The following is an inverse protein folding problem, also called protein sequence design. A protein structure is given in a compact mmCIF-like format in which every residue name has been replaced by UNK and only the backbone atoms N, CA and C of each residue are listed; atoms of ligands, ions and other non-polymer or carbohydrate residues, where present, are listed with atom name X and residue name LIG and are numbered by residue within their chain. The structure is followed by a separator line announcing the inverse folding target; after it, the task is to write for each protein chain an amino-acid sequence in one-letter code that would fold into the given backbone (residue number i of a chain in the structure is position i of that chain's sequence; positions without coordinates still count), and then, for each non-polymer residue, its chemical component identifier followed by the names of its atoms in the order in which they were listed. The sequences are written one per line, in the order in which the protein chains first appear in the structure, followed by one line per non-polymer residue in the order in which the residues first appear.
data_IF_719832834896
#
_entry.id   IF_719832834896
#
_cell.length_a   1.000
_cell.length_b   1.000
_cell.length_c   1.000
_cell.angle_alpha   90.00
_cell.angle_beta   90.00
_cell.angle_gamma   90.00
#
_symmetry.space_group_name_H-M   'P 1'
#
loop_
_entity.id
_entity.type
_entity.pdbx_description
1 polymer ?
#
# COMPACT_ATOMS: atom_id res chain seq x y z
N UNK A 1 1.14 -3.18 10.09
CA UNK A 1 0.70 -2.86 8.40
C UNK A 1 -0.60 -3.45 8.17
N UNK A 2 -1.39 -3.19 8.32
CA UNK A 2 -2.69 -3.73 7.95
C UNK A 2 -3.75 -2.97 6.60
N UNK A 3 -4.36 -4.30 5.97
CA UNK A 3 -5.22 -4.16 4.70
C UNK A 3 -6.33 -3.61 4.97
N UNK A 4 -6.52 -2.40 4.61
CA UNK A 4 -7.36 -2.08 4.92
C UNK A 4 -8.71 -2.71 4.03
N UNK A 5 -8.96 -3.10 3.22
CA UNK A 5 -10.59 -3.53 2.67
C UNK A 5 -10.86 -4.95 3.59
N UNK A 6 -9.82 -5.42 4.40
CA UNK A 6 -10.20 -6.90 5.94
C UNK A 6 -9.56 -6.66 6.54
N UNK A 7 -9.26 -5.20 7.50
CA UNK A 7 -8.52 -5.03 8.47
C UNK A 7 -7.69 -6.26 9.11
N UNK A 8 -7.09 -6.98 8.35
CA UNK A 8 -5.98 -8.37 8.55
C UNK A 8 -4.42 -7.99 8.34
N UNK A 9 -3.34 -8.48 8.99
CA UNK A 9 -2.47 -8.22 9.25
C UNK A 9 -1.65 -9.04 7.93
N UNK A 10 -1.15 -7.61 6.84
CA UNK A 10 -0.28 -7.90 5.74
C UNK A 10 0.54 -9.07 6.23
N UNK A 11 0.42 -10.46 5.71
CA UNK A 11 1.63 -11.47 5.55
C UNK A 11 2.36 -11.20 4.18
N UNK A 12 2.06 -10.47 3.02
CA UNK A 12 3.01 -9.90 2.16
C UNK A 12 3.43 -8.74 2.34
N UNK A 13 4.47 -8.14 2.14
CA UNK A 13 5.08 -6.80 1.86
C UNK A 13 6.37 -6.75 0.80
N UNK A 14 5.84 -5.59 0.07
CA UNK A 14 6.95 -5.67 -0.77
C UNK A 14 8.07 -4.09 -0.88
N UNK A 15 8.60 -4.06 0.60
CA UNK A 15 9.05 -2.54 0.91
C UNK A 15 9.83 -1.98 0.35
N UNK A 16 10.64 -1.03 0.06
CA UNK A 16 11.93 -0.13 -0.27
C UNK A 16 13.00 -0.93 0.14
N UNK A 17 14.36 -1.38 0.15
CA UNK A 17 15.20 -1.78 0.92
C UNK A 17 15.61 -0.20 1.99
N UNK A 18 14.85 -0.61 3.31
CA UNK A 18 14.66 0.57 4.36
C UNK A 18 13.56 1.14 5.10
N UNK A 19 12.69 0.85 4.32
CA UNK A 19 11.45 0.98 4.25
C UNK A 19 10.39 -0.44 5.53
N UNK A 20 9.22 -0.24 6.17
CA UNK A 20 9.25 1.61 6.40
C UNK A 20 10.07 2.11 7.56
N UNK A 21 9.91 3.58 7.37
CA UNK A 21 11.46 4.25 8.28
C UNK A 21 10.36 5.31 8.92
N UNK A 22 9.41 5.74 8.86
CA UNK A 22 8.66 7.23 9.06
C UNK A 22 10.11 8.39 8.94
N UNK A 23 9.99 8.81 7.54
CA UNK A 23 10.95 9.47 7.17
C UNK A 23 11.17 10.75 7.79
N UNK A 24 12.03 11.49 8.59
CA UNK A 24 12.61 12.91 9.14
C UNK A 24 11.29 12.87 10.48
N UNK A 25 11.18 11.25 10.93
CA UNK A 25 10.38 11.20 12.32
C UNK A 25 8.95 12.14 12.43
N UNK A 26 8.69 11.86 10.86
CA UNK A 26 6.87 11.96 10.19
C UNK A 26 6.25 10.76 10.57
N UNK A 27 4.80 10.99 10.95
CA UNK A 27 4.38 9.54 10.85
C UNK A 27 3.96 8.90 9.51
N UNK A 28 4.72 8.58 9.04
CA UNK A 28 3.93 7.45 7.66
C UNK A 28 3.59 6.65 7.80
N UNK A 29 1.98 6.36 8.08
CA UNK A 29 1.31 5.15 8.36
C UNK A 29 0.48 4.68 7.52
N UNK A 30 0.63 5.26 6.62
CA UNK A 30 0.08 4.77 5.06
C UNK A 30 0.98 4.10 4.08
N UNK A 31 0.76 3.09 3.54
CA UNK A 31 1.51 2.35 2.56
C UNK A 31 1.39 3.35 0.91
N UNK A 32 2.15 3.04 -0.16
CA UNK A 32 1.91 3.90 -1.50
C UNK A 32 3.21 2.51 -2.63
N UNK A 33 2.65 2.67 -3.49
CA UNK A 33 3.80 1.62 -4.47
C UNK A 33 4.16 2.81 -5.08
N UNK A 34 5.85 2.50 -5.37
CA UNK A 34 6.24 3.76 -6.12
C UNK A 34 6.37 3.29 -7.60
N UNK A 35 5.95 4.32 -8.48
CA UNK A 35 6.49 4.54 -9.75
C UNK A 35 7.15 5.37 -10.37
N UNK A 36 8.09 4.86 -10.53
CA UNK A 36 9.30 4.91 -10.72
C UNK A 36 10.68 4.43 -10.73
N UNK A 37 11.85 5.13 -9.78
CA UNK A 37 12.94 4.26 -9.26
C UNK A 37 12.37 3.22 -8.32
N UNK A 38 12.58 1.95 -8.08
CA UNK A 38 12.34 0.98 -7.65
C UNK A 38 11.05 0.85 -7.28
N UNK A 39 10.48 0.72 -8.66
CA UNK A 39 9.32 0.23 -9.44
C UNK A 39 8.41 -0.70 -8.98
N UNK A 40 7.28 -0.72 -8.38
CA UNK A 40 5.97 -1.67 -7.66
C UNK A 40 6.68 -2.24 -6.33
N UNK A 41 7.73 -1.19 -5.94
CA UNK A 41 7.78 -1.81 -4.49
C UNK A 41 7.48 -0.77 -3.49
N UNK A 42 7.20 -0.34 -2.26
CA UNK A 42 6.35 0.04 -0.84
C UNK A 42 7.23 1.22 -0.79
N UNK A 43 6.94 1.89 -0.08
CA UNK A 43 6.84 3.59 0.53
C UNK A 43 6.26 3.51 1.61
N UNK A 44 6.43 4.02 2.89
CA UNK A 44 5.32 4.14 3.72
C UNK A 44 5.78 5.81 3.75
N UNK A 45 4.09 6.44 3.79
CA UNK A 45 3.87 7.29 3.64
C UNK A 45 2.89 8.86 4.68
N UNK A 46 3.34 9.91 4.72
CA UNK A 46 2.59 10.37 5.42
C UNK A 46 0.94 10.32 4.16
N UNK A 47 -0.21 10.02 5.61
CA UNK A 47 -1.62 9.59 5.42
C UNK A 47 -2.10 10.99 4.51
N UNK A 48 -1.50 12.03 4.83
CA UNK A 48 -2.59 13.32 4.33
C UNK A 48 -1.72 13.42 2.88
N UNK A 49 -0.67 12.53 2.38
CA UNK A 49 -0.13 13.06 0.83
C UNK A 49 -1.18 12.71 0.30
N UNK A 50 -1.51 13.29 -1.01
CA UNK A 50 -2.34 13.33 -1.88
C UNK A 50 -1.27 12.59 -3.45
N UNK A 51 -2.10 11.29 -3.29
CA UNK A 51 -1.83 10.91 -5.06
C UNK A 51 -3.06 9.72 -5.18
N UNK A 52 -2.72 9.38 -6.15
CA UNK A 52 -3.33 8.01 -7.01
C UNK A 52 -3.20 6.84 -5.92
N UNK A 53 -4.47 5.88 -6.57
CA UNK A 53 -4.92 5.09 -5.32
C UNK A 53 -5.03 3.76 -5.90
N UNK A 54 -5.26 2.51 -5.53
CA UNK A 54 -5.70 1.87 -6.28
C UNK A 54 -6.60 0.93 -5.86
N UNK A 55 -8.07 0.52 -6.36
CA UNK A 55 -9.54 0.42 -5.28
C UNK A 55 -9.08 -1.37 -5.98
N UNK A 56 -9.82 -2.11 -4.75
CA UNK A 56 -10.17 -3.65 -4.69
C UNK A 56 -11.49 -3.33 -4.48
N UNK A 57 -12.25 -4.24 -5.70
CA UNK A 57 -13.89 -5.20 -5.44
C UNK A 57 -13.76 -6.73 -5.59
N UNK A 58 -15.01 -7.36 -4.50
CA UNK A 58 -15.06 -8.24 -5.15
C UNK A 58 -15.83 -8.39 -6.30
N UNK A 59 -15.18 -9.73 -6.88
CA UNK A 59 -15.59 -10.50 -7.86
C UNK A 59 -16.96 -10.98 -7.48
N UNK A 60 -18.19 -10.23 -7.63
CA UNK A 60 -19.66 -10.93 -7.51
C UNK A 60 -19.67 -12.43 -8.45
N UNK A 61 -19.90 -13.69 -7.71
CA UNK A 61 -19.37 -14.53 -8.74
C UNK A 61 -18.77 -15.66 -8.68
N UNK A 62 -17.37 -15.07 -8.09
CA UNK A 62 -15.90 -16.05 -7.46
C UNK A 62 -15.33 -15.56 -6.42
N UNK A 63 -15.24 -16.34 -5.91
CA UNK A 63 -14.25 -15.33 -4.34
C UNK A 63 -12.91 -14.72 -4.91
N UNK A 64 -12.83 -14.18 -5.76
CA UNK A 64 -11.52 -13.33 -6.27
C UNK A 64 -11.48 -12.16 -6.29
N UNK A 65 -10.58 -11.19 -5.37
CA UNK A 65 -10.92 -9.73 -5.51
C UNK A 65 -10.25 -9.36 -7.42
N UNK A 66 -10.86 -8.18 -7.99
CA UNK A 66 -10.23 -7.47 -8.97
C UNK A 66 -9.65 -6.67 -8.52
N UNK A 67 -8.17 -6.02 -8.59
CA UNK A 67 -7.78 -4.37 -8.50
C UNK A 67 -8.15 -4.11 -10.04
N UNK A 68 -8.91 -3.30 -9.73
CA UNK A 68 -8.79 -1.65 -10.81
C UNK A 68 -7.65 -1.17 -10.70
N UNK A 69 -7.13 -0.46 -11.74
CA UNK A 69 -5.95 0.28 -11.69
C UNK A 69 -6.27 1.98 -12.27
#
# INVERSE_FOLDING_TARGET
WLWMSTQTIATYTNWVPGEPNSYHSIAEDCAAIRTGSRLFHWNDFACSTKINFICEKEAHGHEHWVVVG
#
